data_IF_211646802661
#
_entry.id   IF_211646802661
#
_cell.length_a   1.000
_cell.length_b   1.000
_cell.length_c   1.000
_cell.angle_alpha   90.00
_cell.angle_beta   90.00
_cell.angle_gamma   90.00
#
_symmetry.space_group_name_H-M   'P 1'
#
loop_
_entity.id
_entity.type
_entity.pdbx_description
1 polymer ?
#
# COMPACT_ATOMS: atom_id res chain seq x y z
N UNK A 1 -10.77 4.37 19.99
CA UNK A 1 -10.22 2.75 19.43
C UNK A 1 -8.98 3.41 18.59
N UNK A 2 -8.01 2.88 18.76
CA UNK A 2 -7.16 3.12 18.20
C UNK A 2 -6.85 2.67 16.55
N UNK A 3 -6.59 3.59 15.54
CA UNK A 3 -6.71 3.18 14.58
C UNK A 3 -5.18 2.18 13.91
N UNK A 4 -4.97 1.33 12.91
CA UNK A 4 -4.48 0.55 12.46
C UNK A 4 -2.89 0.81 11.85
N UNK A 5 -2.24 0.64 12.64
CA UNK A 5 -0.73 0.94 12.50
C UNK A 5 -0.34 0.20 10.96
N UNK A 6 0.70 1.35 10.36
CA UNK A 6 1.15 0.40 9.09
C UNK A 6 2.38 -0.71 9.26
N UNK A 7 2.58 -0.59 10.75
CA UNK A 7 3.46 -1.84 11.07
C UNK A 7 2.50 -2.92 11.11
N UNK A 8 1.37 -3.04 12.12
CA UNK A 8 0.65 -4.01 12.29
C UNK A 8 -0.49 -4.40 11.17
N UNK A 9 -0.69 -3.75 9.91
CA UNK A 9 -1.22 -4.20 8.58
C UNK A 9 -0.29 -4.94 8.18
N UNK A 10 1.07 -4.60 8.28
CA UNK A 10 1.81 -5.38 7.32
C UNK A 10 1.75 -7.05 8.01
N UNK A 11 2.63 -6.79 9.15
CA UNK A 11 1.98 -8.04 9.93
C UNK A 11 0.74 -8.80 9.99
N UNK A 12 -0.24 -8.25 9.82
CA UNK A 12 -1.51 -9.01 10.15
C UNK A 12 -2.48 -9.09 8.59
N UNK A 13 -1.98 -8.68 7.67
CA UNK A 13 -2.16 -8.87 6.26
C UNK A 13 -1.25 -10.72 5.52
N UNK A 14 0.06 -10.53 6.34
CA UNK A 14 1.12 -11.56 6.17
C UNK A 14 -0.01 -12.97 7.20
N UNK A 15 -0.39 -12.57 8.34
CA UNK A 15 -0.63 -14.20 8.82
C UNK A 15 -2.50 -13.79 8.48
N UNK A 16 -3.09 -13.28 8.22
CA UNK A 16 -4.42 -12.97 7.79
C UNK A 16 -4.28 -13.75 6.21
N UNK A 17 -3.32 -13.11 5.50
CA UNK A 17 -2.87 -14.33 3.98
C UNK A 17 -2.71 -15.67 4.56
N UNK A 18 -2.33 -16.11 4.93
CA UNK A 18 -1.91 -17.46 5.73
C UNK A 18 -3.34 -18.36 6.05
N UNK A 19 -4.28 -17.70 6.48
CA UNK A 19 -5.34 -18.49 6.88
C UNK A 19 -6.52 -17.92 5.68
N UNK A 20 -6.22 -17.48 4.98
CA UNK A 20 -7.21 -17.33 3.47
C UNK A 20 -6.88 -18.12 2.71
N UNK A 21 -5.24 -18.59 2.37
CA UNK A 21 -4.83 -19.72 1.87
C UNK A 21 -5.27 -20.65 2.15
N UNK A 22 -5.26 -21.33 3.78
CA UNK A 22 -5.58 -22.63 4.32
C UNK A 22 -7.06 -22.43 3.91
N UNK A 23 -7.89 -21.70 4.05
CA UNK A 23 -9.55 -21.93 3.75
C UNK A 23 -9.18 -22.23 2.18
N UNK A 24 -8.97 -21.73 1.44
CA UNK A 24 -9.14 -21.90 -0.47
C UNK A 24 -8.22 -23.24 -0.43
N UNK A 25 -7.10 -23.56 0.10
CA UNK A 25 -6.45 -25.12 -0.33
C UNK A 25 -7.84 -25.52 0.60
N UNK A 26 -8.31 -25.75 1.05
CA UNK A 26 -9.83 -26.65 1.99
C UNK A 26 -10.44 -26.77 0.56
N UNK A 27 -10.67 -25.91 -0.43
CA UNK A 27 -11.66 -25.63 -1.00
C UNK A 27 -11.25 -26.22 -2.48
N UNK A 28 -9.89 -26.16 -2.77
CA UNK A 28 -9.55 -26.73 -3.76
C UNK A 28 -9.35 -28.23 -3.74
N UNK A 29 -8.56 -28.94 -2.49
CA UNK A 29 -8.57 -30.00 -2.11
C UNK A 29 -9.75 -30.98 -1.97
N UNK A 30 -10.55 -30.28 -1.41
CA UNK A 30 -12.41 -31.44 -1.48
C UNK A 30 -12.76 -31.08 -2.53
N UNK A 31 -12.83 -30.14 -3.88
CA UNK A 31 -13.79 -30.25 -4.81
C UNK A 31 -13.28 -31.26 -6.24
N UNK A 32 -14.18 -31.85 -6.33
CA UNK A 32 -13.26 -32.19 -7.94
C UNK A 32 -13.16 -31.23 -9.04
N UNK A 33 -12.10 -30.98 -9.84
CA UNK A 33 -12.45 -29.73 -10.88
C UNK A 33 -12.32 -28.05 -9.47
N UNK A 34 -11.57 -28.17 -8.99
CA UNK A 34 -10.96 -26.90 -8.18
C UNK A 34 -11.36 -25.30 -9.14
N UNK A 35 -12.30 -24.46 -8.19
CA UNK A 35 -12.64 -22.91 -8.99
C UNK A 35 -11.61 -22.39 -9.79
N UNK A 36 -11.07 -22.36 -11.16
CA UNK A 36 -9.63 -21.61 -11.08
C UNK A 36 -9.85 -20.24 -10.24
N UNK A 37 -10.18 -19.57 -10.11
CA UNK A 37 -11.06 -18.56 -9.08
C UNK A 37 -10.19 -18.68 -7.71
N UNK A 38 -10.32 -19.55 -7.45
CA UNK A 38 -10.18 -20.10 -5.91
C UNK A 38 -7.93 -20.65 -6.06
N UNK A 39 -7.69 -21.19 -7.16
CA UNK A 39 -6.43 -21.42 -7.72
C UNK A 39 -5.53 -19.98 -7.61
N UNK A 40 -6.38 -19.53 -8.51
CA UNK A 40 -5.78 -17.70 -8.49
C UNK A 40 -5.99 -16.76 -7.53
N UNK A 41 -6.79 -17.07 -6.65
CA UNK A 41 -6.50 -16.52 -5.20
C UNK A 41 -5.72 -17.01 -3.86
N UNK A 42 -4.96 -18.14 -4.49
CA UNK A 42 -4.24 -18.65 -3.41
C UNK A 42 -2.69 -18.32 -4.18
N UNK A 43 -2.76 -18.36 -5.61
CA UNK A 43 -1.73 -17.31 -5.81
C UNK A 43 -1.34 -15.83 -5.49
N UNK A 44 -2.65 -15.39 -5.78
CA UNK A 44 -2.43 -13.53 -5.59
C UNK A 44 -2.34 -13.53 -3.97
N UNK A 45 -2.48 -14.10 -2.85
CA UNK A 45 -2.71 -13.62 -1.72
C UNK A 45 -0.82 -14.42 -1.57
N UNK A 46 -0.22 -15.05 -1.54
CA UNK A 46 1.04 -15.72 -2.02
C UNK A 46 1.69 -14.71 -2.42
N UNK A 47 1.39 -14.25 -3.80
CA UNK A 47 2.36 -13.69 -4.18
C UNK A 47 2.42 -12.00 -3.36
N UNK A 48 0.97 -11.06 -2.79
CA UNK A 48 1.36 -10.37 -1.76
C UNK A 48 2.09 -10.33 -0.25
N UNK A 49 1.88 -11.65 -0.02
CA UNK A 49 3.06 -11.82 1.02
C UNK A 49 4.18 -11.79 0.87
N UNK A 50 4.58 -12.44 -0.30
CA UNK A 50 6.06 -12.09 -0.66
C UNK A 50 6.18 -10.87 -0.88
N UNK A 51 6.02 -9.92 -1.66
CA UNK A 51 5.84 -8.56 -1.74
C UNK A 51 5.70 -7.58 -0.51
N UNK A 52 4.85 -8.28 0.26
CA UNK A 52 4.92 -7.78 1.44
C UNK A 52 5.83 -7.38 2.29
N UNK A 53 6.55 -8.96 2.67
CA UNK A 53 7.85 -9.25 3.74
C UNK A 53 8.51 -8.58 3.10
N UNK A 54 9.15 -8.35 1.34
CA UNK A 54 10.22 -7.46 0.87
C UNK A 54 10.08 -6.05 0.81
N UNK A 55 8.90 -5.52 1.02
CA UNK A 55 8.52 -4.36 1.48
C UNK A 55 8.91 -3.84 2.76
N UNK A 56 8.79 -4.75 3.91
CA UNK A 56 8.57 -4.42 4.84
C UNK A 56 10.14 -4.38 5.91
N UNK A 57 10.90 -4.91 4.70
CA UNK A 57 12.39 -4.65 5.54
C UNK A 57 12.74 -3.11 4.60
N UNK A 58 11.94 -2.38 4.06
CA UNK A 58 12.07 -0.93 3.95
C UNK A 58 11.66 -0.45 4.90
N UNK A 59 9.93 -0.60 5.24
CA UNK A 59 9.34 0.36 5.84
C UNK A 59 9.89 0.30 7.73
N UNK A 60 10.74 -0.66 7.78
CA UNK A 60 11.09 -1.04 9.18
C UNK A 60 12.44 -0.22 9.21
N UNK A 61 12.89 -0.28 8.12
CA UNK A 61 14.36 1.21 8.07
C UNK A 61 15.82 -0.12 8.49
N UNK A 62 15.00 -1.52 7.93
CA UNK A 62 16.00 -2.64 8.36
C UNK A 62 17.11 -2.52 6.96
N UNK A 63 16.67 -2.07 6.33
CA UNK A 63 16.92 -2.55 4.51
C UNK A 63 17.80 -0.97 4.25
N UNK A 64 19.62 -0.86 3.85
CA UNK A 64 19.60 0.24 3.35
C UNK A 64 19.41 0.59 2.28
N UNK A 65 19.01 2.03 1.75
CA UNK A 65 18.71 2.29 0.63
C UNK A 65 19.51 3.89 0.17
N UNK A 66 19.53 4.52 -0.85
CA UNK A 66 19.90 5.55 -1.20
C UNK A 66 19.07 6.14 -0.60
N UNK A 67 18.59 7.83 0.22
CA UNK A 67 17.74 8.21 0.81
C UNK A 67 17.10 8.98 -0.35
N UNK A 68 17.46 9.05 -1.63
CA UNK A 68 16.78 9.66 -3.14
C UNK A 68 16.14 8.72 -3.30
N UNK A 69 15.86 7.22 -3.10
CA UNK A 69 15.29 6.54 -3.60
C UNK A 69 13.82 6.59 -3.18
N UNK A 70 14.55 6.31 -1.60
CA UNK A 70 13.27 6.32 -0.84
C UNK A 70 12.12 7.37 -0.50
N UNK A 71 13.01 8.94 -0.93
CA UNK A 71 11.92 9.69 -0.97
C UNK A 71 10.93 9.84 -2.38
N UNK A 72 10.91 8.94 -3.44
CA UNK A 72 10.54 8.94 -4.43
C UNK A 72 8.69 7.90 -3.87
N UNK A 73 9.63 7.31 -2.89
CA UNK A 73 8.03 6.26 -2.62
C UNK A 73 6.90 6.88 -1.46
N UNK A 74 6.41 7.94 -1.73
CA UNK A 74 5.04 8.92 -1.06
C UNK A 74 4.75 7.74 -0.07
N UNK A 75 4.46 8.26 1.11
CA UNK A 75 3.82 7.88 2.11
C UNK A 75 2.42 7.53 1.73
N UNK A 76 1.54 8.30 1.09
CA UNK A 76 0.30 7.77 0.99
C UNK A 76 -0.06 6.98 -0.25
N UNK A 77 0.82 6.93 -1.61
CA UNK A 77 1.56 5.32 -2.47
C UNK A 77 1.01 4.43 -1.04
N UNK A 78 2.15 4.35 -0.12
CA UNK A 78 2.22 3.01 0.92
C UNK A 78 0.18 3.13 2.06
N UNK A 79 -0.23 3.97 2.16
CA UNK A 79 -1.30 3.96 3.06
C UNK A 79 -2.45 3.34 2.15
N UNK A 80 -2.36 4.17 0.96
CA UNK A 80 -3.70 3.46 -0.44
C UNK A 80 -3.43 2.24 -0.28
N UNK A 81 -1.88 1.88 -0.61
CA UNK A 81 -1.77 0.40 -1.25
C UNK A 81 -2.51 -0.68 0.11
N UNK A 82 -1.59 -0.55 1.05
CA UNK A 82 -2.27 -1.43 2.26
C UNK A 82 -3.54 -1.01 2.69
N UNK A 83 -4.37 -0.09 2.84
CA UNK A 83 -5.60 0.20 3.08
C UNK A 83 -6.87 -0.97 2.14
N UNK A 84 -5.94 -0.95 1.46
CA UNK A 84 -6.66 -1.54 -0.22
C UNK A 84 -6.02 -2.98 0.10
N UNK A 85 -5.21 -3.54 0.55
CA UNK A 85 -4.65 -4.75 1.09
C UNK A 85 -5.70 -5.65 2.20
N UNK A 86 -5.59 -4.25 3.28
CA UNK A 86 -6.46 -4.59 4.38
C UNK A 86 -7.64 -5.08 4.17
N UNK A 87 -8.45 -4.03 3.81
CA UNK A 87 -10.18 -4.39 3.27
C UNK A 87 -10.67 -5.52 2.29
N UNK A 88 -9.66 -5.39 1.23
CA UNK A 88 -9.36 -6.73 0.09
C UNK A 88 -9.73 -8.12 0.70
N UNK A 89 -8.62 -8.51 1.99
CA UNK A 89 -8.32 -9.45 2.69
C UNK A 89 -9.52 -9.68 3.58
N UNK A 90 -9.85 -8.96 3.70
CA UNK A 90 -11.45 -8.85 5.01
C UNK A 90 -12.49 -9.49 4.35
N UNK A 91 -12.64 -8.77 2.97
CA UNK A 91 -14.05 -9.24 2.31
C UNK A 91 -13.48 -10.27 1.48
N UNK A 92 -12.43 -10.69 1.30
CA UNK A 92 -12.28 -12.58 0.68
C UNK A 92 -12.24 -13.54 1.94
N UNK A 93 -11.61 -12.87 3.16
CA UNK A 93 -11.64 -14.28 4.21
C UNK A 93 -13.40 -14.30 4.62
N UNK A 94 -14.28 -13.28 4.76
CA UNK A 94 -15.88 -13.21 5.14
C UNK A 94 -16.15 -14.26 3.37
N UNK A 95 -15.87 -13.88 2.20
CA UNK A 95 -16.74 -14.76 1.36
C UNK A 95 -16.44 -16.39 1.15
N UNK A 96 -15.01 -16.62 1.72
CA UNK A 96 -14.19 -17.37 1.80
C UNK A 96 -15.10 -18.53 2.74
N UNK A 97 -15.08 -18.03 4.13
CA UNK A 97 -15.97 -18.59 5.27
C UNK A 97 -17.00 -19.02 4.79
N UNK A 98 -17.88 -18.26 4.16
CA UNK A 98 -19.45 -18.24 3.43
C UNK A 98 -19.56 -19.69 2.29
N UNK A 99 -18.80 -19.73 2.01
CA UNK A 99 -18.56 -20.70 0.79
C UNK A 99 -18.19 -22.23 1.43
N UNK A 100 -17.60 -21.75 2.29
CA UNK A 100 -16.67 -23.09 3.24
C UNK A 100 -17.49 -23.35 4.33
N UNK A 101 -18.91 -24.09 4.68
CA UNK A 101 -19.37 -24.29 6.00
C UNK A 101 -18.97 -25.65 6.11
N UNK A 102 -18.60 -26.06 7.14
CA UNK A 102 -17.74 -27.60 7.68
C UNK A 102 -18.76 -28.63 7.86
N UNK A 103 -20.65 -28.24 7.66
CA UNK A 103 -21.27 -29.55 7.97
C UNK A 103 -21.05 -29.45 6.18
N UNK A 104 -20.73 -29.09 5.13
CA UNK A 104 -21.79 -28.97 3.63
C UNK A 104 -21.16 -29.87 2.82
N UNK A 105 -21.98 -31.16 2.02
CA UNK A 105 -21.35 -31.88 1.31
C UNK A 105 -21.25 -31.03 -0.14
N UNK A 106 -19.59 -31.85 -0.53
CA UNK A 106 -18.60 -30.55 -1.25
C UNK A 106 -19.30 -30.23 -2.27
N UNK A 107 -20.17 -30.43 -3.08
CA UNK A 107 -21.00 -30.02 -4.40
C UNK A 107 -21.78 -28.68 -3.82
N UNK A 108 -22.23 -28.36 -2.79
CA UNK A 108 -23.18 -27.37 -2.40
C UNK A 108 -22.22 -25.85 -1.99
N UNK A 109 -21.04 -26.40 -2.17
CA UNK A 109 -19.88 -25.22 -1.59
C UNK A 109 -19.19 -24.82 -3.49
N UNK A 110 -19.27 -25.65 -3.83
CA UNK A 110 -18.88 -24.91 -5.32
C UNK A 110 -20.22 -24.41 -6.11
N UNK A 111 -21.28 -24.35 -5.71
CA UNK A 111 -22.46 -24.09 -6.12
C UNK A 111 -22.39 -22.29 -5.97
N UNK A 112 -21.93 -22.25 -4.19
CA UNK A 112 -22.08 -21.30 -3.17
C UNK A 112 -20.61 -20.54 -3.85
N UNK A 113 -19.77 -21.12 -4.18
CA UNK A 113 -18.49 -20.61 -4.87
C UNK A 113 -18.50 -19.92 -6.06
N UNK A 114 -19.16 -20.59 -7.25
CA UNK A 114 -20.15 -20.56 -8.19
C UNK A 114 -20.91 -18.77 -8.26
N UNK A 115 -21.42 -18.65 -7.22
CA UNK A 115 -22.70 -17.55 -7.47
C UNK A 115 -21.63 -16.50 -6.67
N UNK A 116 -20.41 -16.84 -6.14
CA UNK A 116 -19.75 -15.34 -5.60
C UNK A 116 -18.49 -15.52 -7.01
N UNK A 117 -17.95 -16.23 -7.60
CA UNK A 117 -17.43 -16.00 -7.97
C UNK A 117 -17.22 -14.56 -9.02
N UNK A 118 -17.86 -13.99 -9.33
CA UNK A 118 -18.28 -12.44 -9.58
C UNK A 118 -17.44 -11.58 -8.21
N UNK A 119 -17.41 -11.71 -7.46
CA UNK A 119 -17.27 -10.76 -6.45
C UNK A 119 -15.55 -11.28 -6.00
N UNK A 120 -15.63 -12.37 -5.76
CA UNK A 120 -14.17 -12.79 -5.80
C UNK A 120 -13.32 -12.50 -6.88
N UNK A 121 -13.41 -12.45 -8.29
CA UNK A 121 -12.65 -11.98 -9.09
C UNK A 121 -12.84 -10.84 -9.34
N UNK A 122 -13.97 -9.80 -8.75
CA UNK A 122 -13.67 -7.76 -8.43
C UNK A 122 -12.25 -8.31 -7.35
N UNK A 123 -13.01 -8.87 -6.03
CA UNK A 123 -11.62 -8.96 -5.35
C UNK A 123 -10.27 -9.00 -5.67
N UNK A 124 -10.28 -9.98 -6.42
CA UNK A 124 -8.77 -10.51 -7.13
C UNK A 124 -7.64 -9.21 -7.91
N UNK A 125 -9.06 -8.54 -8.83
CA UNK A 125 -8.51 -7.35 -9.23
C UNK A 125 -8.30 -6.77 -8.82
N UNK A 126 -9.07 -6.15 -7.09
CA UNK A 126 -8.27 -4.98 -6.74
C UNK A 126 -6.85 -6.12 -5.93
N UNK A 127 -6.63 -6.55 -5.80
CA UNK A 127 -5.59 -7.18 -4.74
C UNK A 127 -4.20 -7.13 -5.52
N UNK A 128 -4.13 -7.42 -7.64
CA UNK A 128 -3.62 -7.71 -8.37
C UNK A 128 -3.05 -6.10 -8.36
N UNK A 129 -3.97 -5.33 -8.63
CA UNK A 129 -3.71 -3.61 -8.37
C UNK A 129 -2.62 -3.42 -7.53
N UNK A 130 -3.42 -3.79 -6.41
CA UNK A 130 -1.93 -3.05 -4.87
C UNK A 130 -0.99 -4.03 -5.04
N UNK A 131 -0.91 -5.09 -5.74
CA UNK A 131 0.25 -6.09 -6.00
C UNK A 131 1.23 -5.19 -7.03
N UNK A 132 0.55 -4.70 -8.46
CA UNK A 132 1.55 -3.81 -8.76
C UNK A 132 2.37 -2.90 -8.28
N UNK A 133 0.99 -1.85 -7.80
CA UNK A 133 1.83 -0.79 -6.71
C UNK A 133 2.88 -1.05 -5.86
N UNK A 134 2.84 -2.26 -5.02
CA UNK A 134 3.70 -2.87 -3.93
C UNK A 134 4.79 -3.31 -4.75
N UNK A 135 5.20 -3.80 -5.92
CA UNK A 135 6.28 -4.54 -7.13
C UNK A 135 6.69 -2.72 -7.62
N UNK A 136 6.19 -1.81 -8.19
CA UNK A 136 6.65 -0.76 -8.21
C UNK A 136 7.50 -0.14 -7.24
N UNK A 137 7.23 -0.23 -6.12
CA UNK A 137 7.55 0.72 -5.20
C UNK A 137 9.30 -0.20 -4.75
N UNK A 138 9.19 -1.29 -4.79
CA UNK A 138 10.28 -2.28 -4.49
C UNK A 138 11.31 -1.81 -5.65
N UNK A 139 10.69 -1.58 -7.02
CA UNK A 139 11.60 -0.96 -8.13
C UNK A 139 12.12 -0.21 -7.75
N UNK A 140 11.80 0.77 -7.71
CA UNK A 140 12.03 2.35 -7.49
C UNK A 140 13.17 2.28 -6.34
N UNK A 141 12.78 1.58 -5.08
CA UNK A 141 13.75 1.16 -3.84
C UNK A 141 15.19 0.76 -4.15
N UNK A 142 15.21 -0.55 -5.36
CA UNK A 142 15.74 -1.35 -5.64
C UNK A 142 16.73 -0.93 -6.91
N UNK A 143 15.88 0.02 -7.59
CA UNK A 143 16.53 0.08 -9.34
C UNK A 143 18.14 0.78 -9.35
N UNK A 144 18.89 0.16 -10.20
CA UNK A 144 20.17 1.00 -10.19
C UNK A 144 20.40 1.98 -11.55
N UNK A 145 19.29 2.02 -12.48
CA UNK A 145 19.09 3.46 -13.49
C UNK A 145 17.90 4.48 -12.96
N UNK A 146 18.47 5.27 -13.52
CA UNK A 146 17.46 6.42 -13.16
C UNK A 146 15.91 6.26 -14.19
N UNK A 147 16.14 5.98 -15.19
CA UNK A 147 15.16 5.63 -16.52
C UNK A 147 14.08 4.66 -15.68
N UNK A 148 15.01 3.33 -15.13
CA UNK A 148 13.49 2.87 -14.51
C UNK A 148 13.08 3.39 -13.19
N UNK A 149 13.86 3.83 -12.21
CA UNK A 149 12.54 4.73 -10.88
C UNK A 149 12.09 5.95 -12.01
N UNK A 150 12.33 5.97 -12.59
CA UNK A 150 11.01 6.93 -13.50
C UNK A 150 9.63 6.32 -14.51
N UNK A 151 10.50 5.50 -15.10
CA UNK A 151 9.51 4.29 -15.27
C UNK A 151 8.42 4.27 -14.17
N UNK A 152 8.99 3.14 -13.16
CA UNK A 152 8.26 2.97 -11.92
C UNK A 152 7.37 4.07 -11.06
N UNK A 153 8.13 5.31 -10.66
CA UNK A 153 7.46 6.21 -10.22
C UNK A 153 5.98 6.59 -10.66
N UNK A 154 6.00 7.14 -12.31
CA UNK A 154 5.04 6.97 -13.55
C UNK A 154 3.77 6.20 -13.26
N UNK A 155 4.50 4.71 -13.53
CA UNK A 155 3.37 3.75 -12.96
C UNK A 155 2.67 3.58 -11.99
N UNK A 156 3.58 3.57 -10.82
CA UNK A 156 3.06 3.97 -9.75
C UNK A 156 1.63 4.61 -9.22
N UNK A 157 2.18 6.14 -9.71
CA UNK A 157 1.26 7.34 -9.72
C UNK A 157 -0.24 6.71 -10.60
N UNK A 158 -0.03 6.70 -11.34
CA UNK A 158 -1.55 6.16 -11.94
C UNK A 158 -2.08 5.14 -11.83
N UNK A 159 -1.56 4.01 -10.93
CA UNK A 159 -2.26 3.04 -10.70
C UNK A 159 -3.10 3.05 -9.26
N UNK A 160 -1.99 4.29 -8.00
CA UNK A 160 -2.76 4.45 -7.20
C UNK A 160 -4.22 5.31 -7.91
N UNK A 161 -3.81 6.27 -8.80
CA UNK A 161 -4.91 7.07 -8.68
C UNK A 161 -6.18 6.22 -9.44
N UNK A 162 -5.81 5.42 -9.87
CA UNK A 162 -6.72 4.48 -10.69
C UNK A 162 -7.37 3.76 -9.37
N UNK A 163 -6.99 3.18 -8.56
CA UNK A 163 -7.29 2.85 -7.12
C UNK A 163 -8.43 3.71 -6.60
N UNK A 164 -7.98 5.18 -6.44
CA UNK A 164 -9.28 5.87 -6.09
C UNK A 164 -10.00 6.15 -6.42
N UNK A 165 -10.18 6.57 -7.72
CA UNK A 165 -11.01 6.69 -8.76
C UNK A 165 -12.08 5.39 -8.63
N UNK A 166 -11.62 4.12 -8.53
CA UNK A 166 -12.31 2.69 -8.71
C UNK A 166 -13.20 2.10 -7.33
N UNK A 167 -12.85 3.14 -6.10
CA UNK A 167 -13.14 2.70 -4.67
C UNK A 167 -13.48 3.68 -4.00
N UNK A 168 -14.64 3.98 -3.70
CA UNK A 168 -15.17 4.95 -3.38
C UNK A 168 -15.23 5.00 -1.82
N UNK A 169 -15.14 3.71 -1.29
CA UNK A 169 -14.65 3.65 -0.06
C UNK A 169 -13.53 3.92 0.19
N UNK A 170 -12.36 3.46 -0.01
CA UNK A 170 -10.73 3.77 -0.40
C UNK A 170 -10.67 5.59 -0.08
N UNK A 171 -11.64 6.01 -1.36
CA UNK A 171 -11.40 7.69 -1.53
C UNK A 171 -12.08 8.04 0.01
N UNK A 172 -13.12 7.79 0.37
CA UNK A 172 -13.71 8.60 1.30
C UNK A 172 -12.58 8.39 2.83
N UNK A 173 -12.26 6.86 3.15
CA UNK A 173 -11.28 6.54 4.16
C UNK A 173 -10.11 7.46 4.30
N UNK A 174 -9.55 7.86 2.71
CA UNK A 174 -8.47 8.43 2.61
C UNK A 174 -8.76 10.27 2.86
N UNK A 175 -9.95 10.46 2.34
CA UNK A 175 -10.41 12.05 3.17
C UNK A 175 -10.76 12.42 4.79
N UNK A 176 -11.16 10.89 5.17
CA UNK A 176 -11.37 10.77 6.82
C UNK A 176 -10.18 11.21 7.67
N UNK A 177 -9.15 10.83 7.13
CA UNK A 177 -7.74 10.81 7.66
C UNK A 177 -7.69 11.98 7.25
N UNK A 178 -7.56 12.90 6.51
CA UNK A 178 -7.05 14.64 6.48
C UNK A 178 -7.56 15.06 7.57
N UNK A 179 -8.90 15.18 7.98
CA UNK A 179 -9.52 15.51 8.62
C UNK A 179 -9.62 15.34 10.00
N UNK A 180 -9.41 13.85 10.76
CA UNK A 180 -8.91 13.41 11.87
C UNK A 180 -7.12 14.05 12.09
N UNK A 181 -6.38 14.15 10.92
CA UNK A 181 -5.10 15.24 11.63
C UNK A 181 -5.07 16.60 11.49
N UNK A 182 -6.39 17.23 11.32
CA UNK A 182 -6.47 18.27 12.23
C UNK A 182 -6.81 18.42 13.19
N UNK A 183 -6.66 17.37 14.24
CA UNK A 183 -7.25 17.76 15.87
C UNK A 183 -6.58 16.57 16.43
N UNK A 184 -5.81 15.90 16.10
CA UNK A 184 -5.70 14.48 17.48
C UNK A 184 -4.12 14.20 17.05
N UNK A 185 -3.65 14.03 15.67
CA UNK A 185 -2.24 13.46 15.74
C UNK A 185 -1.16 14.37 16.00
N UNK A 186 -1.43 15.32 16.69
CA UNK A 186 -0.51 16.47 16.37
C UNK A 186 1.21 16.69 17.68
N UNK A 187 1.07 15.61 18.25
CA UNK A 187 2.82 15.92 19.33
C UNK A 187 3.45 15.10 18.57
N UNK A 188 3.44 14.10 17.92
CA UNK A 188 4.41 13.35 17.08
C UNK A 188 4.68 13.67 15.77
N UNK A 189 3.11 14.01 14.93
CA UNK A 189 3.81 15.12 13.73
C UNK A 189 4.17 16.19 13.79
N UNK A 190 3.75 16.86 14.81
CA UNK A 190 4.43 17.96 14.70
C UNK A 190 6.49 18.12 14.92
N UNK A 191 6.48 17.16 16.28
CA UNK A 191 7.86 17.11 15.84
C UNK A 191 8.39 16.83 14.87
N UNK A 192 7.93 15.69 14.27
CA UNK A 192 8.13 14.88 13.15
C UNK A 192 8.80 16.23 11.69
N UNK A 193 6.92 17.27 11.61
CA UNK A 193 7.31 17.89 11.10
C UNK A 193 7.86 19.04 11.23
N UNK A 194 8.65 19.57 12.24
CA UNK A 194 9.16 20.69 12.91
C UNK A 194 10.52 20.27 12.62
N UNK A 195 11.35 19.26 12.94
CA UNK A 195 12.16 18.58 12.12
C UNK A 195 12.13 18.39 10.45
N UNK A 196 11.34 18.46 9.73
CA UNK A 196 11.30 18.50 8.51
C UNK A 196 11.31 19.67 7.99
N UNK A 197 10.46 21.01 8.78
CA UNK A 197 10.38 22.56 8.07
C UNK A 197 12.10 22.81 8.26
N UNK A 198 12.48 22.24 9.10
CA UNK A 198 14.35 22.81 9.53
C UNK A 198 15.18 21.67 8.09
N UNK A 199 15.38 20.52 8.33
CA UNK A 199 15.54 19.68 7.25
C UNK A 199 15.28 19.76 5.75
N UNK A 200 14.12 19.66 5.50
CA UNK A 200 13.61 20.54 3.97
C UNK A 200 14.01 21.78 3.77
N UNK A 201 13.86 22.67 4.71
CA UNK A 201 14.64 23.87 4.43
C UNK A 201 15.59 24.29 4.40
N UNK A 202 16.85 23.55 5.14
CA UNK A 202 18.16 23.47 4.54
C UNK A 202 18.67 22.72 3.20
N UNK A 203 17.32 21.77 2.71
CA UNK A 203 17.79 21.21 1.78
C UNK A 203 17.56 21.77 0.36
N UNK A 204 15.98 22.66 0.90
CA UNK A 204 15.35 23.47 -0.13
C UNK A 204 16.43 24.89 -0.27
N UNK A 205 17.47 25.64 0.26
CA UNK A 205 18.08 26.16 0.65
C UNK A 205 19.38 25.87 -0.40
N UNK A 206 19.92 24.89 -0.14
CA UNK A 206 20.94 24.13 -1.06
C UNK A 206 20.77 23.89 -2.34
N UNK A 207 19.48 23.02 -2.70
CA UNK A 207 19.07 23.10 -4.29
C UNK A 207 18.76 24.32 -5.09
N UNK A 208 18.37 25.77 -3.74
CA UNK A 208 18.15 26.88 -4.76
C UNK A 208 19.77 27.78 -5.22
N UNK A 209 20.59 27.01 -4.03
CA UNK A 209 21.98 28.12 -4.50
C UNK A 209 22.74 26.67 -5.55
N UNK A 210 22.11 25.58 -5.81
CA UNK A 210 22.29 24.82 -7.27
C UNK A 210 22.21 25.39 -8.21
N UNK A 211 20.85 25.37 -8.23
CA UNK A 211 20.02 25.95 -9.42
C UNK A 211 20.70 27.60 -9.85
N UNK A 212 20.75 28.05 -8.88
CA UNK A 212 21.48 29.75 -9.11
C UNK A 212 23.18 28.92 -9.83
N UNK A 213 23.94 28.46 -9.17
CA UNK A 213 24.84 27.85 -9.85
C UNK A 213 24.92 27.74 -11.67
N UNK A 214 25.84 28.58 -12.36
CA UNK A 214 25.58 28.56 -14.27
C UNK A 214 25.88 26.89 -14.17
N UNK A 215 26.90 25.91 -13.31
CA UNK A 215 27.39 24.61 -13.59
C UNK A 215 26.33 23.92 -13.22
N UNK A 216 25.46 24.06 -13.14
CA UNK A 216 24.27 23.17 -12.83
C UNK A 216 22.97 23.34 -13.30
N UNK A 217 22.89 24.58 -14.03
CA UNK A 217 21.85 24.94 -14.88
C UNK A 217 22.35 24.48 -16.49
N UNK A 218 23.60 23.89 -16.88
CA UNK A 218 24.14 23.25 -17.79
C UNK A 218 23.27 21.76 -18.03
N UNK A 219 23.21 21.20 -17.05
CA UNK A 219 22.84 19.60 -16.49
C UNK A 219 21.57 19.59 -16.45
N UNK A 220 20.73 20.44 -15.73
CA UNK A 220 19.60 20.85 -15.84
C UNK A 220 18.64 20.60 -16.89
N UNK A 221 19.03 20.43 -18.40
CA UNK A 221 18.25 19.73 -19.92
C UNK A 221 17.72 18.79 -19.74
N UNK A 222 18.09 17.72 -18.58
CA UNK A 222 17.22 16.33 -17.69
C UNK A 222 16.36 16.56 -16.38
N UNK A 223 14.97 16.64 -16.87
CA UNK A 223 13.94 16.65 -15.77
C UNK A 223 14.79 16.14 -14.48
N UNK A 224 14.90 16.83 -13.59
CA UNK A 224 15.13 16.63 -12.13
C UNK A 224 14.10 15.30 -11.48
N UNK A 225 14.46 14.62 -10.42
CA UNK A 225 13.67 13.78 -9.57
C UNK A 225 13.12 14.64 -8.95
N UNK A 226 13.33 15.92 -8.56
CA UNK A 226 12.46 17.08 -7.17
C UNK A 226 11.38 17.41 -8.54
N UNK A 227 11.48 18.26 -9.58
CA UNK A 227 10.46 18.38 -10.39
C UNK A 227 9.59 16.87 -10.85
N UNK A 228 10.11 16.14 -10.99
CA UNK A 228 8.71 14.68 -11.09
C UNK A 228 7.83 14.50 -9.82
N UNK A 229 8.93 14.47 -8.77
CA UNK A 229 8.00 14.40 -7.29
C UNK A 229 7.46 15.40 -7.09
N UNK A 230 7.56 16.78 -7.54
CA UNK A 230 6.77 17.99 -7.15
C UNK A 230 5.43 18.06 -7.74
N UNK A 231 5.58 18.15 -9.10
CA UNK A 231 4.51 17.80 -10.29
C UNK A 231 3.43 17.18 -10.21
N UNK A 232 4.45 15.72 -9.78
CA UNK A 232 3.27 14.38 -9.34
C UNK A 232 2.65 14.55 -7.86
N UNK A 233 3.20 15.14 -7.00
CA UNK A 233 2.85 15.40 -5.53
C UNK A 233 1.65 15.90 -5.96
N UNK A 234 1.22 17.01 -7.01
CA UNK A 234 0.04 17.95 -6.85
C UNK A 234 -1.51 17.01 -7.11
N UNK A 235 -0.90 16.08 -7.84
CA UNK A 235 -2.65 15.21 -8.06
C UNK A 235 -3.22 14.70 -7.06
N UNK A 236 -2.24 14.08 -6.08
CA UNK A 236 -2.95 12.88 -5.37
C UNK A 236 -3.72 13.31 -3.97
N UNK A 237 -4.64 12.17 -3.25
CA UNK A 237 -5.91 12.58 -2.74
C UNK A 237 -5.20 13.05 -1.20
N UNK A 238 -4.67 13.34 -0.92
CA UNK A 238 -3.74 13.53 0.49
C UNK A 238 -3.09 14.85 0.72
N UNK A 239 -3.43 15.81 0.35
CA UNK A 239 -2.29 17.21 0.34
C UNK A 239 -1.20 17.03 2.16
N UNK A 240 -1.99 16.58 3.04
CA UNK A 240 -1.16 16.30 3.97
C UNK A 240 -0.20 15.12 4.25
N UNK A 241 0.00 14.40 3.27
CA UNK A 241 0.88 13.70 3.05
C UNK A 241 1.79 14.07 1.98
N UNK A 242 1.62 14.50 0.89
CA UNK A 242 2.24 15.11 -0.14
C UNK A 242 3.59 15.40 0.19
N UNK A 243 3.99 15.93 1.46
CA UNK A 243 5.09 16.25 1.60
C UNK A 243 6.30 15.09 1.93
N UNK A 244 5.61 13.58 2.95
CA UNK A 244 6.26 12.39 3.62
C UNK A 244 6.11 11.37 2.56
N UNK A 245 7.78 10.91 2.73
CA UNK A 245 7.93 9.89 2.10
C UNK A 245 9.27 8.68 2.40
N UNK A 246 9.42 7.43 2.32
CA UNK A 246 10.04 6.69 2.62
C UNK A 246 11.51 7.11 3.02
N UNK A 247 11.86 8.18 2.35
CA UNK A 247 13.44 8.48 2.64
C UNK A 247 12.94 9.67 3.67
N UNK A 248 12.37 10.22 4.07
CA UNK A 248 12.06 11.15 5.14
C UNK A 248 11.97 10.81 6.56
N UNK A 249 11.26 9.34 6.88
CA UNK A 249 10.70 9.03 8.29
C UNK A 249 11.75 8.03 8.40
N UNK A 250 11.72 8.21 10.09
CA UNK A 250 13.39 6.67 9.89
C UNK A 250 11.64 5.92 10.61
N UNK A 251 10.59 5.88 10.74
CA UNK A 251 9.80 5.09 11.49
C UNK A 251 8.11 5.11 10.88
N UNK A 252 8.05 5.03 9.87
CA UNK A 252 6.99 4.94 9.03
C UNK A 252 5.68 3.91 9.51
N UNK A 253 5.99 2.96 10.35
CA UNK A 253 5.63 1.62 10.76
C UNK A 253 4.54 2.14 11.72
N UNK A 254 5.12 3.30 12.15
CA UNK A 254 3.94 3.58 13.53
C UNK A 254 2.88 4.69 12.91
N UNK A 255 2.73 5.35 11.57
CA UNK A 255 2.14 5.48 11.39
C UNK A 255 0.79 4.98 11.07
N UNK A 256 -0.50 5.46 11.11
CA UNK A 256 -1.57 5.12 11.41
C UNK A 256 -2.68 4.87 9.81
N UNK A 257 -3.10 3.86 9.33
CA UNK A 257 -4.20 3.53 8.24
C UNK A 257 -5.27 4.45 8.62
N UNK A 258 -6.62 4.80 7.90
CA UNK A 258 -7.55 4.93 7.94
C UNK A 258 -8.87 3.60 8.21
N UNK A 259 -8.39 2.89 9.34
CA UNK A 259 -8.83 1.03 9.10
C UNK A 259 -9.41 1.33 10.61
N UNK A 260 -10.10 0.40 11.24
CA UNK A 260 -10.76 0.83 12.91
C UNK A 260 -11.25 -0.75 12.90
N UNK A 261 -11.31 -1.30 14.06
CA UNK A 261 -11.19 -2.79 14.30
C UNK A 261 -12.50 -2.91 13.95
N UNK A 262 -13.60 -2.41 13.76
CA UNK A 262 -14.97 -2.43 13.68
C UNK A 262 -15.10 -2.49 11.83
N UNK A 263 -14.24 -2.36 10.92
CA UNK A 263 -14.48 -1.52 9.91
C UNK A 263 -14.08 -3.01 9.27
N UNK A 264 -13.49 -4.28 10.07
CA UNK A 264 -13.06 -5.39 9.62
C UNK A 264 -13.73 -6.81 10.11
N UNK A 265 -13.65 -7.43 9.04
CA UNK A 265 -14.48 -8.55 9.70
C UNK A 265 -13.54 -9.74 9.97
N UNK A 266 -12.29 -9.23 9.88
CA UNK A 266 -10.69 -10.63 10.16
C UNK A 266 -9.98 -9.48 11.08
N UNK A 267 -10.93 -8.16 11.86
CA UNK A 267 -9.58 -7.57 12.59
C UNK A 267 -8.88 -8.25 14.25
N UNK A 268 -9.10 -9.62 14.04
CA UNK A 268 -7.97 -10.81 14.80
C UNK A 268 -6.62 -11.04 14.69
N UNK A 269 -6.29 -10.40 13.23
CA UNK A 269 -5.21 -10.82 12.68
C UNK A 269 -4.39 -10.11 12.67
N UNK A 270 -5.19 -8.39 13.38
CA UNK A 270 -4.18 -6.79 13.13
C UNK A 270 -4.12 -7.04 14.93
N UNK A 271 -3.25 -6.02 15.16
CA UNK A 271 -2.93 -5.26 16.46
C UNK A 271 -3.24 -4.07 15.93
N UNK A 272 -4.51 -3.33 16.63
CA UNK A 272 -4.68 -1.81 16.62
C UNK A 272 -4.33 -0.97 17.65
#
# INVERSE_FOLDING_TARGET
MDPLSIGSAVVGLVLGGCKIIKLLQTVTNTVVNAPKSATAAIQEVTDIGAALSSLQAYLMGAAATTNSRAALVSLENIVVTLTGCVTSYSELETITEKCCSPSSMGAFDRVKWAFHEGEINGILQRLQRHKTSMIMMLQILQAHTQQEVNDSVRRLVGLVEASLQDSNDLRIRMLSIEADHGYGQTAALSQVQRNFENEAGEMRSFEKDLQDSRVYGRVNNRHSLYELSNSQRGSMALSSFSELSLGSVSKISVLSLPIWSVDLANSRHYLF
#
